data_IF_019525552084
#
_entry.id   IF_019525552084
#
_cell.length_a   1.000
_cell.length_b   1.000
_cell.length_c   1.000
_cell.angle_alpha   90.00
_cell.angle_beta   90.00
_cell.angle_gamma   90.00
#
_symmetry.space_group_name_H-M   'P 1'
#
loop_
_entity.id
_entity.type
_entity.pdbx_description
1 polymer ?
#
# COMPACT_ATOMS: atom_id res chain seq x y z
N UNK A 1 -6.09 -18.58 -7.41
CA UNK A 1 -4.90 -19.20 -7.43
C UNK A 1 -3.72 -17.79 -6.67
N UNK A 2 -3.23 -18.09 -5.65
CA UNK A 2 -2.51 -17.01 -5.04
C UNK A 2 -1.34 -16.35 -5.43
N UNK A 3 -0.70 -16.98 -6.07
CA UNK A 3 0.12 -16.41 -7.42
C UNK A 3 -0.35 -15.67 -8.19
N UNK A 4 -1.35 -16.18 -8.92
CA UNK A 4 -2.24 -15.31 -10.03
C UNK A 4 -2.75 -14.25 -9.58
N UNK A 5 -3.34 -14.05 -8.30
CA UNK A 5 -3.81 -13.09 -7.76
C UNK A 5 -3.31 -11.79 -7.44
N UNK A 6 -2.12 -12.15 -6.92
CA UNK A 6 -1.72 -11.21 -5.77
C UNK A 6 -0.40 -10.48 -7.33
N UNK A 7 0.02 -11.29 -8.30
CA UNK A 7 0.33 -10.96 -9.25
C UNK A 7 -0.09 -9.83 -10.31
N UNK A 8 -1.51 -10.16 -10.58
CA UNK A 8 -2.18 -9.50 -11.49
C UNK A 8 -2.58 -8.21 -10.70
N UNK A 9 -2.80 -8.05 -9.28
CA UNK A 9 -3.05 -6.94 -8.51
C UNK A 9 -2.03 -5.87 -8.28
N UNK A 10 -0.90 -6.33 -8.38
CA UNK A 10 0.95 -5.65 -8.22
C UNK A 10 0.92 -5.24 -9.37
N UNK A 11 0.76 -5.89 -10.53
CA UNK A 11 1.04 -5.22 -12.24
C UNK A 11 -0.22 -4.05 -12.28
N UNK A 12 -1.81 -4.20 -11.95
CA UNK A 12 -2.59 -3.14 -11.56
C UNK A 12 -2.40 -1.87 -10.73
N UNK A 13 -1.77 -2.16 -9.82
CA UNK A 13 -1.36 -1.15 -8.91
C UNK A 13 0.07 -0.87 -9.66
N UNK A 14 0.67 -1.31 -10.25
CA UNK A 14 2.01 -0.72 -11.05
C UNK A 14 1.47 0.38 -12.23
N UNK A 15 0.67 -0.40 -12.95
CA UNK A 15 -0.29 0.54 -13.95
C UNK A 15 -0.53 1.54 -13.38
N UNK A 16 -1.28 1.93 -12.62
CA UNK A 16 -2.04 3.05 -11.59
C UNK A 16 -1.06 4.23 -11.42
N UNK A 17 0.24 3.81 -10.99
CA UNK A 17 1.04 4.64 -10.66
C UNK A 17 1.62 5.32 -11.96
N UNK A 18 2.01 4.16 -12.89
CA UNK A 18 2.37 4.79 -14.00
C UNK A 18 1.47 5.88 -14.87
N UNK A 19 0.58 5.76 -14.99
CA UNK A 19 -0.63 6.51 -15.57
C UNK A 19 -0.63 7.62 -14.51
N UNK A 20 -0.82 7.74 -13.41
CA UNK A 20 -0.84 8.90 -12.33
C UNK A 20 0.37 9.93 -13.13
N UNK A 21 1.95 9.56 -12.95
CA UNK A 21 2.41 9.96 -13.64
C UNK A 21 2.64 10.24 -14.85
N UNK A 22 2.14 9.88 -15.85
CA UNK A 22 2.25 10.40 -16.83
C UNK A 22 0.97 11.74 -17.27
N UNK A 23 -0.32 10.95 -16.50
CA UNK A 23 -1.59 12.49 -16.33
C UNK A 23 -0.33 13.90 -15.28
N UNK A 24 0.16 13.69 -14.86
CA UNK A 24 1.24 14.67 -14.00
C UNK A 24 2.18 15.43 -14.76
N UNK A 25 2.66 14.35 -15.60
CA UNK A 25 3.59 15.40 -16.79
C UNK A 25 2.71 15.96 -18.07
N UNK A 26 1.70 15.29 -18.39
CA UNK A 26 0.59 16.07 -19.45
C UNK A 26 0.24 17.33 -18.89
N UNK A 27 0.10 17.38 -17.70
CA UNK A 27 -0.88 18.75 -17.20
C UNK A 27 0.17 19.96 -16.86
N UNK A 28 1.49 19.09 -16.69
CA UNK A 28 2.42 19.77 -16.85
C UNK A 28 3.26 20.64 -17.77
N UNK A 29 3.26 19.70 -18.85
CA UNK A 29 3.59 20.23 -20.28
C UNK A 29 2.51 21.32 -20.67
N UNK A 30 1.46 21.29 -20.15
CA UNK A 30 -0.18 22.18 -20.81
C UNK A 30 -1.00 21.08 -22.07
N UNK A 31 -0.38 20.23 -22.18
CA UNK A 31 -1.26 19.10 -22.90
C UNK A 31 -2.55 18.87 -22.65
N UNK A 32 -2.91 19.15 -21.03
CA UNK A 32 -4.49 18.86 -20.63
C UNK A 32 -4.84 20.52 -19.92
N UNK A 33 -5.53 20.50 -19.68
CA UNK A 33 -6.57 21.45 -19.02
C UNK A 33 -6.49 20.82 -17.42
N UNK A 34 -6.61 22.02 -16.40
CA UNK A 34 -6.87 21.14 -15.12
C UNK A 34 -7.76 20.93 -15.09
N UNK A 35 -9.23 21.22 -15.81
CA UNK A 35 -10.42 20.14 -15.85
C UNK A 35 -10.24 18.94 -15.81
N UNK A 36 -9.84 18.77 -16.98
CA UNK A 36 -9.76 17.02 -17.58
C UNK A 36 -8.66 16.52 -16.75
N UNK A 37 -7.66 17.49 -16.13
CA UNK A 37 -6.77 16.50 -15.41
C UNK A 37 -7.05 16.11 -13.93
N UNK A 38 -8.42 16.86 -13.50
CA UNK A 38 -9.18 16.89 -12.45
C UNK A 38 -10.04 15.85 -12.17
N UNK A 39 -10.92 16.00 -13.31
CA UNK A 39 -11.71 14.32 -14.01
C UNK A 39 -11.05 13.16 -14.03
N UNK A 40 -9.97 13.10 -14.62
CA UNK A 40 -9.13 11.32 -14.69
C UNK A 40 -8.57 11.41 -13.10
N UNK A 41 -7.79 12.29 -12.70
CA UNK A 41 -7.34 12.28 -11.31
C UNK A 41 -8.74 11.77 -10.08
N UNK A 42 -9.71 11.83 -10.08
CA UNK A 42 -11.12 11.77 -9.73
C UNK A 42 -11.28 10.14 -10.16
N UNK A 43 -11.23 9.75 -11.32
CA UNK A 43 -11.72 8.15 -12.14
C UNK A 43 -11.10 7.43 -11.45
N UNK A 44 -9.50 8.01 -10.98
CA UNK A 44 -8.01 7.04 -11.19
C UNK A 44 -8.23 6.82 -9.63
N UNK A 45 -8.41 8.05 -8.63
CA UNK A 45 -8.97 7.78 -6.88
C UNK A 45 -10.02 6.42 -6.68
N UNK A 46 -11.19 6.30 -7.84
CA UNK A 46 -12.44 5.52 -7.47
C UNK A 46 -11.56 4.14 -8.05
N UNK A 47 -10.90 3.96 -8.63
CA UNK A 47 -10.29 2.56 -8.88
C UNK A 47 -9.05 2.33 -7.76
N UNK A 48 -8.31 3.06 -8.05
CA UNK A 48 -6.98 3.04 -6.95
C UNK A 48 -8.12 2.42 -5.50
N UNK A 49 -9.24 3.09 -4.77
CA UNK A 49 -9.15 2.78 -3.51
C UNK A 49 -10.01 1.34 -3.42
N UNK A 50 -11.29 0.70 -4.91
CA UNK A 50 -10.88 -0.85 -5.38
C UNK A 50 -9.46 -2.07 -5.10
N UNK A 51 -8.50 -0.99 -5.41
CA UNK A 51 -7.23 -1.86 -5.98
C UNK A 51 -6.50 -2.06 -4.17
N UNK A 52 -6.72 -1.18 -3.87
CA UNK A 52 -6.44 -0.60 -2.24
C UNK A 52 -6.83 -1.76 -1.10
N UNK A 53 -8.20 -1.98 -1.34
CA UNK A 53 -8.92 -2.89 -0.40
C UNK A 53 -8.51 -4.11 -0.73
N UNK A 54 -8.69 -4.53 -2.26
CA UNK A 54 -7.83 -6.16 -2.93
C UNK A 54 -6.48 -6.60 -2.12
N UNK A 55 -6.24 -5.47 -1.94
CA UNK A 55 -4.54 -6.01 -1.80
C UNK A 55 -4.50 -5.93 -0.66
N UNK A 56 -5.36 -5.38 0.70
CA UNK A 56 -5.38 -5.33 1.85
C UNK A 56 -6.04 -7.10 2.11
N UNK A 57 -7.33 -7.21 1.38
CA UNK A 57 -7.80 -9.04 1.60
C UNK A 57 -6.89 -9.90 0.64
N UNK A 58 -5.81 -9.65 -0.15
CA UNK A 58 -4.63 -10.33 -0.08
C UNK A 58 -3.83 -10.86 0.17
N UNK A 59 -3.39 -9.69 0.55
CA UNK A 59 -2.41 -9.59 2.23
C UNK A 59 -2.45 -10.63 3.03
N UNK A 60 -3.64 -10.28 3.83
CA UNK A 60 -4.91 -11.10 4.86
C UNK A 60 -4.19 -12.93 4.51
N UNK A 61 -4.95 -13.17 3.06
CA UNK A 61 -4.97 -14.37 2.80
C UNK A 61 -3.61 -15.16 2.38
N UNK A 62 -2.58 -14.24 2.03
CA UNK A 62 -1.58 -14.49 2.15
C UNK A 62 -0.58 -14.96 3.54
N UNK A 63 -1.04 -13.74 4.57
CA UNK A 63 -0.18 -14.25 6.01
C UNK A 63 -0.79 -15.44 6.24
N UNK A 64 -2.47 -16.03 6.11
CA UNK A 64 -2.66 -17.34 6.77
C UNK A 64 -1.85 -18.33 6.03
N UNK A 65 -1.82 -17.85 4.66
CA UNK A 65 -0.92 -19.21 4.25
C UNK A 65 0.38 -19.52 4.61
N UNK A 66 0.90 -18.31 4.80
CA UNK A 66 2.49 -18.55 5.54
C UNK A 66 2.42 -19.10 6.48
N UNK A 67 2.09 -18.45 7.33
CA UNK A 67 1.33 -18.93 8.96
C UNK A 67 1.30 -21.07 8.63
N UNK A 68 0.18 -21.20 7.83
CA UNK A 68 -0.21 -22.60 7.56
C UNK A 68 0.44 -23.52 7.27
N UNK A 69 1.82 -22.73 6.11
CA UNK A 69 2.77 -23.35 5.48
C UNK A 69 4.22 -23.74 7.14
N UNK A 70 4.87 -22.66 7.41
CA UNK A 70 5.07 -22.22 9.23
C UNK A 70 5.17 -23.43 10.03
N UNK A 71 3.79 -23.66 10.14
CA UNK A 71 2.68 -25.34 10.90
C UNK A 71 3.51 -26.25 10.28
N UNK A 72 3.42 -26.61 9.15
CA UNK A 72 3.50 -28.10 8.51
C UNK A 72 5.55 -27.73 8.01
N UNK A 73 5.71 -27.18 7.95
CA UNK A 73 7.16 -27.37 8.70
C UNK A 73 7.68 -28.03 9.45
N UNK A 74 7.12 -27.22 10.62
CA UNK A 74 7.10 -27.51 12.16
C UNK A 74 6.81 -29.30 12.56
N UNK A 75 5.60 -29.52 11.69
CA UNK A 75 5.10 -30.70 11.95
C UNK A 75 6.25 -31.12 11.06
N UNK A 76 6.37 -31.45 10.11
CA UNK A 76 7.72 -32.42 8.93
C UNK A 76 8.96 -32.21 9.89
N UNK A 77 9.52 -31.30 10.49
CA UNK A 77 10.84 -31.22 11.24
C UNK A 77 10.70 -31.76 12.47
N UNK A 78 9.16 -32.24 13.07
CA UNK A 78 8.85 -33.06 14.10
C UNK A 78 9.62 -34.33 13.49
N UNK A 79 8.44 -34.76 12.54
CA UNK A 79 8.37 -36.10 12.28
C UNK A 79 9.99 -36.73 11.85
N UNK A 80 10.76 -35.98 11.18
CA UNK A 80 11.68 -36.07 11.19
C UNK A 80 12.69 -36.43 12.54
N UNK A 81 12.06 -35.45 13.43
CA UNK A 81 13.66 -35.53 14.56
C UNK A 81 13.22 -37.27 15.37
N UNK A 82 11.80 -37.68 15.45
CA UNK A 82 11.20 -38.85 15.65
C UNK A 82 11.90 -40.47 15.07
N UNK A 83 11.35 -39.83 13.89
CA UNK A 83 12.21 -40.89 12.92
C UNK A 83 13.83 -41.22 13.04
N UNK A 84 14.51 -40.22 13.45
CA UNK A 84 15.83 -40.11 13.16
C UNK A 84 15.84 -41.25 14.70
N UNK A 85 15.05 -40.37 16.21
CA UNK A 85 15.10 -41.62 17.10
C UNK A 85 14.89 -42.49 16.85
N UNK A 86 13.40 -43.22 16.16
CA UNK A 86 13.19 -44.19 16.40
C UNK A 86 14.99 -45.58 15.25
N UNK A 87 15.62 -44.69 14.55
CA UNK A 87 16.65 -45.14 14.00
C UNK A 87 17.80 -45.70 15.04
N UNK A 88 18.34 -44.28 15.38
CA UNK A 88 18.90 -44.17 17.03
C UNK A 88 18.66 -45.19 17.81
N UNK A 89 17.44 -45.78 18.31
CA UNK A 89 17.18 -46.47 19.66
C UNK A 89 17.41 -47.88 18.42
N UNK A 90 17.61 -48.22 17.12
CA UNK A 90 17.31 -49.47 17.21
C UNK A 90 15.98 -50.08 16.16
N UNK A 91 15.25 -49.55 16.49
CA UNK A 91 13.19 -49.80 15.95
C UNK A 91 13.70 -49.96 14.72
N UNK A 92 13.76 -49.17 13.49
CA UNK A 92 13.93 -49.15 12.06
C UNK A 92 15.59 -49.31 11.78
N UNK A 93 15.47 -49.86 10.39
CA UNK A 93 16.80 -49.93 10.07
C UNK A 93 17.16 -48.76 8.96
N UNK A 94 18.52 -48.75 8.48
CA UNK A 94 19.24 -47.37 7.59
C UNK A 94 18.37 -47.45 6.17
N UNK A 95 17.92 -48.39 5.66
CA UNK A 95 17.17 -48.23 4.79
C UNK A 95 15.60 -48.03 4.81
N UNK A 96 14.99 -48.06 5.97
CA UNK A 96 13.36 -47.65 6.39
C UNK A 96 13.73 -46.20 6.98
N UNK A 97 14.80 -45.67 7.34
CA UNK A 97 15.74 -44.41 8.02
C UNK A 97 15.47 -43.42 6.47
N UNK A 98 16.02 -44.51 5.58
CA UNK A 98 17.06 -42.98 4.70
C UNK A 98 15.47 -42.92 3.54
N UNK A 99 15.16 -43.89 3.52
CA UNK A 99 13.29 -43.90 2.83
C UNK A 99 12.81 -42.96 3.00
N UNK A 100 12.18 -42.99 4.09
CA UNK A 100 11.40 -42.23 5.18
C UNK A 100 12.00 -40.66 5.18
N UNK A 101 13.03 -40.48 5.52
CA UNK A 101 14.16 -39.15 5.37
C UNK A 101 13.91 -38.00 4.05
N UNK A 102 14.59 -39.38 3.42
CA UNK A 102 14.37 -38.34 1.92
C UNK A 102 13.02 -37.97 1.36
N UNK A 103 11.69 -38.37 1.87
CA UNK A 103 10.33 -38.00 1.30
C UNK A 103 10.15 -37.18 2.18
N UNK A 104 10.21 -36.86 3.47
CA UNK A 104 9.95 -36.03 4.44
C UNK A 104 10.98 -34.51 4.22
N UNK A 105 12.33 -35.01 3.94
CA UNK A 105 13.07 -33.39 3.15
C UNK A 105 12.72 -32.92 2.05
N UNK A 106 12.31 -33.68 0.87
CA UNK A 106 11.70 -33.27 -0.45
C UNK A 106 10.31 -32.05 -0.02
N UNK A 107 9.34 -33.07 0.85
CA UNK A 107 7.88 -32.16 1.31
C UNK A 107 8.18 -30.98 2.26
N UNK A 108 9.71 -30.96 3.03
CA UNK A 108 10.21 -29.72 3.86
C UNK A 108 10.73 -28.99 2.49
N UNK A 109 11.58 -29.28 1.61
CA UNK A 109 12.06 -28.05 1.09
C UNK A 109 11.11 -27.61 -0.08
N UNK A 110 10.22 -28.25 -0.63
CA UNK A 110 9.15 -27.41 -1.08
C UNK A 110 8.49 -26.44 -0.19
N UNK A 111 7.83 -26.75 0.63
CA UNK A 111 6.92 -26.18 1.94
C UNK A 111 8.06 -24.54 2.34
N UNK A 112 9.42 -24.71 2.31
CA UNK A 112 10.15 -23.44 2.77
C UNK A 112 10.32 -22.87 1.83
N UNK A 113 10.58 -23.25 0.21
CA UNK A 113 10.31 -22.60 -1.01
C UNK A 113 9.63 -21.95 -1.62
N UNK A 114 7.76 -22.57 -1.03
CA UNK A 114 6.57 -21.91 -1.56
C UNK A 114 6.50 -21.16 -0.52
N UNK A 115 6.54 -21.03 0.71
CA UNK A 115 6.70 -19.71 2.25
C UNK A 115 7.00 -18.92 1.58
N UNK A 116 8.71 -18.52 1.11
CA UNK A 116 9.54 -17.83 1.02
C UNK A 116 8.83 -16.87 -0.32
N UNK A 117 8.40 -17.74 -1.82
CA UNK A 117 8.08 -17.28 -2.60
C UNK A 117 6.52 -16.50 -2.23
N UNK A 118 5.37 -16.72 -1.21
CA UNK A 118 4.55 -16.28 -0.85
C UNK A 118 5.37 -14.92 0.30
N UNK A 119 6.14 -14.76 0.91
CA UNK A 119 6.76 -13.47 1.80
C UNK A 119 7.58 -12.27 0.94
N UNK A 120 7.90 -12.86 -0.30
CA UNK A 120 8.30 -11.82 -1.10
C UNK A 120 7.68 -11.48 -2.34
N UNK A 121 6.38 -12.16 -2.78
CA UNK A 121 5.01 -11.66 -3.14
C UNK A 121 4.50 -10.37 -2.45
N UNK A 122 4.31 -11.34 -1.53
CA UNK A 122 3.62 -10.13 -0.17
C UNK A 122 4.32 -9.02 -0.23
N UNK A 123 5.62 -8.84 -0.20
CA UNK A 123 6.21 -7.84 -0.04
C UNK A 123 6.55 -6.89 -1.09
N UNK A 124 5.96 -7.57 -2.08
CA UNK A 124 5.91 -6.40 -3.38
C UNK A 124 5.11 -6.32 -3.76
N UNK A 125 4.12 -6.69 -3.18
CA UNK A 125 2.25 -6.16 -3.28
C UNK A 125 2.32 -5.42 -2.00
N UNK A 126 2.59 -5.10 -0.52
CA UNK A 126 2.49 -3.99 0.03
C UNK A 126 3.59 -2.77 -0.53
N UNK A 127 4.80 -3.44 -0.94
CA UNK A 127 5.34 -1.63 -1.31
C UNK A 127 4.17 -1.17 -2.79
N UNK A 128 4.24 -2.04 -3.46
CA UNK A 128 2.99 -0.96 -4.36
C UNK A 128 1.92 -0.44 -3.94
N UNK A 129 1.23 -0.97 -3.00
CA UNK A 129 -0.03 -0.94 -2.03
C UNK A 129 0.33 0.89 -1.77
N UNK A 130 1.25 0.96 -0.63
CA UNK A 130 1.58 1.78 0.29
C UNK A 130 2.18 2.74 -0.86
N UNK A 131 2.68 2.72 -1.64
CA UNK A 131 2.74 3.98 -2.78
C UNK A 131 1.59 4.53 -3.32
N UNK A 132 0.62 3.37 -3.57
CA UNK A 132 -0.13 3.75 -3.97
C UNK A 132 -0.98 4.90 -3.43
N UNK A 133 -1.24 4.08 -2.35
CA UNK A 133 -1.90 5.33 -1.10
C UNK A 133 -1.37 6.26 -0.21
N UNK A 134 -0.05 6.44 -0.25
CA UNK A 134 0.76 8.10 -0.49
C UNK A 134 -0.01 8.85 -1.75
N UNK A 135 -0.08 8.28 -3.20
CA UNK A 135 -0.63 9.24 -3.91
C UNK A 135 -2.02 9.93 -3.44
N UNK A 136 -2.85 9.24 -2.57
CA UNK A 136 -4.04 9.42 -1.96
C UNK A 136 -4.33 10.91 -0.85
N UNK A 137 -3.11 10.82 -0.39
CA UNK A 137 -3.27 11.58 1.00
C UNK A 137 -2.27 12.86 0.46
N UNK A 138 -1.39 13.12 -0.50
CA UNK A 138 -0.96 14.25 -0.62
C UNK A 138 -2.15 15.29 -1.52
N UNK A 139 -3.55 14.84 -1.35
CA UNK A 139 -4.45 16.00 -1.49
C UNK A 139 -5.39 16.34 -0.18
N UNK A 140 -5.78 15.34 0.56
CA UNK A 140 -5.83 15.91 1.80
C UNK A 140 -5.46 16.97 2.91
N UNK A 141 -4.11 17.21 2.35
CA UNK A 141 -3.08 18.31 3.16
C UNK A 141 -3.98 19.96 2.78
N UNK A 142 -4.06 19.97 1.44
CA UNK A 142 -4.23 20.89 0.40
C UNK A 142 -5.62 21.52 0.36
N UNK A 143 -6.61 20.82 1.30
CA UNK A 143 -7.88 21.85 1.27
C UNK A 143 -7.97 23.30 1.66
N UNK A 144 -8.08 24.49 1.00
CA UNK A 144 -8.39 25.81 0.98
C UNK A 144 -8.28 26.17 2.13
N UNK A 145 -7.56 27.20 3.38
CA UNK A 145 -8.11 27.88 4.15
C UNK A 145 -8.93 28.95 4.34
N UNK A 146 -10.36 28.74 4.52
CA UNK A 146 -11.36 29.53 4.93
C UNK A 146 -11.30 31.07 5.53
N UNK A 147 -10.69 31.94 4.20
CA UNK A 147 -10.54 33.10 4.96
C UNK A 147 -11.91 33.53 5.30
N UNK A 148 -11.69 33.88 6.90
CA UNK A 148 -13.07 34.07 7.68
C UNK A 148 -13.09 35.64 7.02
N UNK A 149 -14.25 36.26 6.40
CA UNK A 149 -14.99 37.29 6.01
C UNK A 149 -15.55 37.70 7.42
N UNK A 150 -14.93 38.67 7.66
CA UNK A 150 -15.49 39.25 9.28
C UNK A 150 -15.72 40.63 9.09
N UNK A 151 -17.54 40.79 9.13
CA UNK A 151 -18.02 42.28 8.56
C UNK A 151 -17.20 43.53 9.71
N UNK A 152 -16.54 44.14 9.72
CA UNK A 152 -16.18 45.13 10.57
C UNK A 152 -16.94 46.30 10.30
N UNK A 153 -17.66 46.54 11.56
CA UNK A 153 -19.04 47.46 11.79
C UNK A 153 -18.41 48.87 11.65
N UNK A 154 -19.15 49.71 10.96
CA UNK A 154 -18.85 51.18 10.91
C UNK A 154 -18.94 51.92 12.28
N UNK A 155 -17.65 52.53 12.86
CA UNK A 155 -17.63 53.35 13.92
C UNK A 155 -16.73 54.56 13.05
N UNK A 156 -17.50 55.72 13.39
CA UNK A 156 -16.36 56.84 13.11
C UNK A 156 -16.60 57.87 14.20
N UNK A 157 -15.50 57.70 15.15
CA UNK A 157 -15.51 58.97 16.75
C UNK A 157 -14.42 59.52 15.99
N UNK A 158 -14.43 61.05 15.60
CA UNK A 158 -13.65 61.88 15.99
C UNK A 158 -12.17 62.05 16.41
N UNK A 159 -11.66 63.09 15.20
CA UNK A 159 -10.72 63.72 15.57
C UNK A 159 -9.14 63.19 15.08
N UNK A 160 -8.39 64.08 14.82
CA UNK A 160 -8.15 65.65 14.43
C UNK A 160 -6.89 65.90 13.22
N UNK A 161 -7.31 67.05 12.58
CA UNK A 161 -6.17 67.94 12.38
C UNK A 161 -6.12 68.55 11.10
N UNK A 162 -6.01 70.00 11.45
CA UNK A 162 -5.83 70.98 10.82
C UNK A 162 -5.71 71.12 9.14
N UNK A 163 -6.90 72.19 8.39
CA UNK A 163 -6.32 72.70 7.76
C UNK A 163 -6.95 74.31 7.95
N UNK A 164 -6.30 75.37 7.53
CA UNK A 164 -6.56 76.68 7.84
C UNK A 164 -6.41 76.97 6.35
N UNK A 165 -7.84 77.79 6.00
CA UNK A 165 -7.77 78.77 5.00
C UNK A 165 -9.03 80.03 5.12
N UNK A 166 -8.34 80.89 4.90
CA UNK A 166 -9.12 82.07 5.54
C UNK A 166 -9.36 83.25 4.03
N UNK A 167 -10.46 83.65 4.45
CA UNK A 167 -11.40 84.75 3.70
C UNK A 167 -12.90 85.10 3.69
N UNK A 168 -13.74 85.55 3.94
CA UNK A 168 -13.46 86.95 3.68
C UNK A 168 -14.97 87.49 3.25
N UNK A 169 -16.27 87.82 3.47
CA UNK A 169 -16.73 89.30 3.59
C UNK A 169 -17.61 89.68 2.44
N UNK A 170 -18.65 90.45 2.73
CA UNK A 170 -18.52 91.28 4.26
C UNK A 170 -20.26 91.07 4.46
#
# INVERSE_FOLDING_TARGET
DWSVESGELARELDLLLRRDRALNELYSSGDIDEATCSRLKEQYRKVRDGLLKNAEDTVRKLIVRSQRLEEQIKLLQSIMANNKMHYTSGEINEEEYCLANESIQKGLQRFVQEKRDIEERMNSLIAFRDTAEDLGELKRESAPVKIASQPVELTKTGGTRDIVIVKMEP
#
